data_IF_000377737292
#
_entry.id   IF_000377737292
#
_cell.length_a   1.000
_cell.length_b   1.000
_cell.length_c   1.000
_cell.angle_alpha   90.00
_cell.angle_beta   90.00
_cell.angle_gamma   90.00
#
_symmetry.space_group_name_H-M   'P 1'
#
loop_
_entity.id
_entity.type
_entity.pdbx_description
1 polymer ?
#
# COMPACT_ATOMS: atom_id res chain seq x y z
N UNK A 1 -15.46 -58.98 -7.48
CA UNK A 1 -15.78 -57.93 -8.07
C UNK A 1 -15.63 -57.15 -6.71
N UNK A 2 -14.71 -56.29 -7.09
CA UNK A 2 -14.16 -55.10 -6.13
C UNK A 2 -15.19 -54.27 -6.09
N UNK A 3 -15.96 -53.98 -4.45
CA UNK A 3 -16.26 -53.06 -4.50
C UNK A 3 -15.56 -51.58 -4.06
N UNK A 4 -15.51 -50.65 -4.95
CA UNK A 4 -14.59 -49.43 -4.83
C UNK A 4 -15.50 -48.76 -4.10
N UNK A 5 -15.06 -48.46 -3.10
CA UNK A 5 -16.14 -47.65 -2.02
C UNK A 5 -15.49 -46.28 -2.39
N UNK A 6 -16.75 -45.38 -3.06
CA UNK A 6 -16.32 -43.87 -3.33
C UNK A 6 -16.32 -43.02 -2.27
N UNK A 7 -16.60 -43.54 -0.67
CA UNK A 7 -16.93 -42.39 0.19
C UNK A 7 -16.09 -42.42 0.79
N UNK A 8 -15.09 -41.40 1.19
CA UNK A 8 -14.19 -40.65 1.81
C UNK A 8 -13.38 -39.44 1.16
N UNK A 9 -13.95 -38.58 0.15
CA UNK A 9 -13.37 -37.61 -0.09
C UNK A 9 -14.02 -36.03 1.12
N UNK A 10 -13.93 -36.41 2.53
CA UNK A 10 -13.58 -34.98 3.00
C UNK A 10 -12.92 -33.58 3.09
N UNK A 11 -12.11 -33.66 1.32
CA UNK A 11 -11.40 -32.62 1.48
C UNK A 11 -11.79 -31.68 0.55
N UNK A 12 -13.49 -31.74 0.49
CA UNK A 12 -14.05 -30.30 -0.54
C UNK A 12 -14.76 -29.95 0.22
N UNK A 13 -15.28 -28.77 0.54
CA UNK A 13 -17.07 -28.28 1.51
C UNK A 13 -17.01 -27.48 0.58
N UNK A 14 -18.61 -27.36 0.80
CA UNK A 14 -18.92 -26.21 -0.02
C UNK A 14 -19.68 -24.85 1.80
N UNK A 15 -19.06 -23.57 1.98
CA UNK A 15 -19.41 -23.01 2.93
C UNK A 15 -20.70 -22.66 2.80
N UNK A 16 -20.95 -22.67 4.05
CA UNK A 16 -22.67 -21.45 4.33
C UNK A 16 -22.15 -19.99 3.77
N UNK A 17 -23.64 -19.31 3.66
CA UNK A 17 -23.22 -17.92 3.77
C UNK A 17 -23.65 -17.50 4.90
N UNK A 18 -23.44 -17.79 5.65
CA UNK A 18 -22.39 -17.34 7.49
C UNK A 18 -21.58 -17.73 7.78
N UNK A 19 -20.46 -18.78 7.19
CA UNK A 19 -19.48 -18.52 7.49
C UNK A 19 -18.82 -18.11 6.67
N UNK A 20 -19.23 -17.78 4.96
CA UNK A 20 -18.34 -16.84 4.15
C UNK A 20 -18.68 -15.54 4.75
N UNK A 21 -20.09 -15.18 5.28
CA UNK A 21 -20.78 -13.86 5.82
C UNK A 21 -18.97 -13.87 6.49
N UNK A 22 -19.05 -14.24 8.01
CA UNK A 22 -18.26 -14.15 8.84
C UNK A 22 -16.55 -14.42 8.72
N UNK A 23 -16.26 -15.09 7.47
CA UNK A 23 -14.97 -14.63 7.32
C UNK A 23 -14.91 -13.05 6.52
N UNK A 24 -15.83 -13.09 5.43
CA UNK A 24 -16.03 -11.58 4.73
C UNK A 24 -15.72 -10.14 5.65
N UNK A 25 -16.85 -10.77 7.07
CA UNK A 25 -16.52 -9.61 7.82
C UNK A 25 -15.33 -9.26 8.85
N UNK A 26 -14.33 -10.39 8.93
CA UNK A 26 -13.09 -10.57 9.48
C UNK A 26 -12.23 -10.15 8.69
N UNK A 27 -12.29 -9.03 7.52
CA UNK A 27 -11.65 -8.84 5.99
C UNK A 27 -10.43 -8.33 6.54
N UNK A 28 -10.81 -7.23 7.16
CA UNK A 28 -9.91 -6.10 7.35
C UNK A 28 -9.68 -6.37 9.12
N UNK A 29 -8.34 -7.16 9.24
CA UNK A 29 -7.89 -7.06 10.11
C UNK A 29 -7.15 -5.92 11.21
N UNK A 30 -7.57 -5.60 12.66
CA UNK A 30 -6.93 -4.19 13.12
C UNK A 30 -5.52 -3.78 12.98
N UNK A 31 -4.74 -4.54 12.52
CA UNK A 31 -3.80 -4.38 12.27
C UNK A 31 -3.42 -3.59 10.91
N UNK A 32 -4.09 -4.07 10.19
CA UNK A 32 -4.34 -3.40 8.50
C UNK A 32 -4.54 -1.91 8.85
N UNK A 33 -5.72 -1.79 9.76
CA UNK A 33 -6.30 -0.26 9.89
C UNK A 33 -5.75 0.44 10.57
N UNK A 34 -4.93 0.02 11.79
CA UNK A 34 -3.43 0.73 12.35
C UNK A 34 -2.48 1.12 11.31
N UNK A 35 -2.30 0.07 10.46
CA UNK A 35 -1.16 0.62 9.14
C UNK A 35 -1.25 1.32 8.61
N UNK A 36 -2.66 1.49 7.92
CA UNK A 36 -3.28 2.15 7.04
C UNK A 36 -3.28 3.68 7.55
N UNK A 37 -4.29 3.87 8.65
CA UNK A 37 -4.08 4.90 9.98
C UNK A 37 -2.88 6.05 9.81
N UNK A 38 -1.99 5.34 10.69
CA UNK A 38 -0.07 5.24 10.80
C UNK A 38 0.54 5.95 9.27
N UNK A 39 0.20 5.49 8.05
CA UNK A 39 0.50 5.78 6.88
C UNK A 39 0.15 7.31 6.49
N UNK A 40 -1.32 7.13 6.38
CA UNK A 40 -2.35 8.19 6.13
C UNK A 40 -1.61 8.86 7.10
N UNK A 41 -1.36 9.57 8.50
CA UNK A 41 -1.09 10.62 9.30
C UNK A 41 0.82 10.68 9.16
N UNK A 42 1.19 9.66 8.61
CA UNK A 42 2.60 9.98 7.97
C UNK A 42 2.64 11.18 7.10
N UNK A 43 1.67 10.63 6.09
CA UNK A 43 1.82 11.56 4.64
C UNK A 43 0.90 12.62 5.01
N UNK A 44 -0.23 12.76 5.56
CA UNK A 44 -0.35 14.41 5.75
C UNK A 44 0.10 14.92 6.95
N UNK A 45 1.11 14.54 7.73
CA UNK A 45 2.36 14.91 8.86
C UNK A 45 3.33 15.88 7.44
N UNK A 46 3.99 14.68 6.54
CA UNK A 46 4.81 14.97 5.54
C UNK A 46 4.02 16.74 4.62
N UNK A 47 2.49 15.93 4.01
CA UNK A 47 2.32 17.40 3.15
C UNK A 47 2.33 18.86 3.85
N UNK A 48 1.85 18.45 5.24
CA UNK A 48 1.81 19.92 5.78
C UNK A 48 2.99 20.44 6.29
N UNK A 49 4.25 19.77 6.28
CA UNK A 49 5.72 20.29 6.68
C UNK A 49 5.98 21.67 6.15
N UNK A 50 6.37 22.77 6.17
CA UNK A 50 6.77 23.99 5.92
C UNK A 50 7.62 24.06 4.62
N UNK A 51 8.76 22.77 4.51
CA UNK A 51 9.43 22.73 3.54
C UNK A 51 8.74 22.30 1.85
N UNK A 52 7.61 21.26 2.53
CA UNK A 52 7.13 20.70 1.47
C UNK A 52 5.81 21.63 0.51
N UNK A 53 4.50 22.60 1.84
CA UNK A 53 4.41 23.15 1.10
C UNK A 53 2.71 22.86 0.25
N UNK A 54 2.81 21.87 0.26
CA UNK A 54 0.47 20.79 0.19
C UNK A 54 0.32 21.54 0.86
N UNK A 55 -0.78 22.41 0.52
CA UNK A 55 -1.75 23.11 0.69
C UNK A 55 -3.23 22.09 0.50
N UNK A 56 -3.34 21.34 0.54
CA UNK A 56 -4.64 20.27 -0.35
C UNK A 56 -4.32 18.61 0.26
N UNK A 57 -5.37 18.11 0.02
CA UNK A 57 -5.15 16.81 0.23
C UNK A 57 -5.28 15.96 -0.68
N UNK A 58 -4.38 14.60 -0.43
CA UNK A 58 -4.64 13.63 -1.69
C UNK A 58 -5.79 13.40 -2.24
N UNK A 59 -6.66 13.40 -1.30
CA UNK A 59 -8.10 12.94 -1.78
C UNK A 59 -9.14 14.05 -2.49
N UNK A 60 -8.23 15.18 -2.80
CA UNK A 60 -8.55 16.21 -3.15
C UNK A 60 -8.17 16.17 -4.95
N UNK A 61 -7.17 15.48 -5.13
CA UNK A 61 -6.44 15.54 -6.61
C UNK A 61 -7.27 14.61 -7.21
N UNK A 62 -7.32 15.25 -8.85
CA UNK A 62 -8.00 14.33 -9.84
C UNK A 62 -7.30 14.07 -11.23
N UNK A 63 -5.91 14.05 -11.06
CA UNK A 63 -5.23 13.93 -12.20
C UNK A 63 -4.17 12.62 -12.07
N UNK A 64 -4.10 11.90 -12.79
CA UNK A 64 -3.14 10.59 -12.46
C UNK A 64 -1.29 11.23 -12.48
N UNK A 65 -1.37 12.00 -13.08
CA UNK A 65 -0.13 12.83 -13.03
C UNK A 65 0.34 13.41 -11.29
N UNK A 66 -0.98 14.04 -11.01
CA UNK A 66 -0.56 14.88 -9.80
C UNK A 66 -0.45 13.69 -9.05
N UNK A 67 -0.94 12.47 -8.95
CA UNK A 67 -1.39 11.83 -7.72
C UNK A 67 -0.02 11.08 -8.03
N UNK A 68 0.95 10.85 -8.96
CA UNK A 68 1.62 10.14 -9.34
C UNK A 68 2.86 11.05 -8.84
N UNK A 69 3.04 11.97 -9.05
CA UNK A 69 4.06 13.32 -8.74
C UNK A 69 4.29 12.94 -7.33
N UNK A 70 3.59 12.99 -6.79
CA UNK A 70 3.23 13.71 -5.45
C UNK A 70 3.46 12.60 -4.42
N UNK A 71 2.98 11.20 -5.02
CA UNK A 71 3.33 10.00 -4.15
C UNK A 71 4.53 9.98 -4.54
N UNK A 72 5.57 10.02 -5.77
CA UNK A 72 6.92 10.14 -6.06
C UNK A 72 7.63 10.71 -4.87
N UNK A 73 7.21 12.12 -4.61
CA UNK A 73 7.79 13.27 -4.04
C UNK A 73 7.68 12.81 -2.67
N UNK A 74 6.55 12.11 -2.07
CA UNK A 74 6.48 11.76 -0.77
C UNK A 74 7.18 10.32 -0.17
N UNK A 75 7.38 8.87 -1.41
CA UNK A 75 8.48 8.36 -1.26
C UNK A 75 9.49 8.61 -0.77
N UNK A 76 10.01 9.63 -1.93
CA UNK A 76 11.35 10.20 -1.83
C UNK A 76 11.89 10.80 -0.44
N UNK A 77 10.99 11.83 -0.26
CA UNK A 77 10.82 12.81 0.81
C UNK A 77 10.79 12.27 1.95
N UNK A 78 9.96 11.48 2.53
CA UNK A 78 9.54 11.25 3.81
C UNK A 78 10.59 10.42 4.29
N UNK A 79 10.86 10.69 5.61
CA UNK A 79 12.20 10.18 6.93
C UNK A 79 11.66 9.51 8.09
N UNK A 80 12.10 8.60 8.50
CA UNK A 80 11.49 8.28 9.85
C UNK A 80 11.69 9.15 10.99
N UNK A 81 11.17 9.23 12.24
CA UNK A 81 11.37 10.35 13.48
C UNK A 81 12.62 10.01 13.59
N UNK A 82 13.81 9.17 13.17
CA UNK A 82 15.33 9.41 13.44
C UNK A 82 16.48 10.13 12.13
N UNK A 83 15.44 10.71 11.17
CA UNK A 83 15.73 11.38 10.06
C UNK A 83 16.38 10.49 9.23
N UNK A 84 16.10 8.82 9.73
CA UNK A 84 16.67 7.79 8.50
C UNK A 84 15.54 7.49 7.30
N UNK A 85 15.94 7.33 6.11
CA UNK A 85 15.66 6.25 5.43
C UNK A 85 14.83 5.47 5.48
N UNK A 86 13.06 5.52 5.02
CA UNK A 86 12.54 4.18 5.20
C UNK A 86 12.85 3.04 4.08
N UNK A 87 13.04 1.87 4.87
CA UNK A 87 12.90 0.31 3.84
C UNK A 87 12.37 0.16 2.50
N UNK A 88 12.53 0.10 1.76
CA UNK A 88 11.74 -0.52 0.45
C UNK A 88 10.23 -1.02 1.18
N UNK A 89 10.84 -2.72 1.37
CA UNK A 89 9.09 -2.76 2.37
C UNK A 89 8.30 -2.18 2.98
N UNK A 90 8.87 -0.89 3.53
CA UNK A 90 7.78 0.14 4.35
C UNK A 90 7.38 1.11 3.36
N UNK A 91 8.55 1.54 2.07
CA UNK A 91 7.67 1.96 1.39
C UNK A 91 6.56 1.65 0.72
N UNK A 92 6.56 0.26 0.40
CA UNK A 92 5.51 -0.56 -0.87
C UNK A 92 4.29 -0.91 0.05
N UNK A 93 4.61 -1.33 1.84
CA UNK A 93 3.31 -0.70 2.56
C UNK A 93 2.54 0.33 2.74
N UNK A 94 3.47 1.44 2.41
CA UNK A 94 3.08 3.15 2.31
C UNK A 94 1.77 3.17 0.75
N UNK A 95 2.01 2.61 0.61
CA UNK A 95 1.19 2.46 -1.02
C UNK A 95 0.36 2.10 -0.91
N UNK A 96 0.41 0.08 -0.44
CA UNK A 96 -0.65 -0.14 -0.73
C UNK A 96 -1.67 0.54 0.50
N UNK A 97 -1.33 1.00 1.95
CA UNK A 97 -2.03 1.61 2.76
C UNK A 97 -2.63 2.53 2.43
N UNK A 98 -2.21 3.71 1.79
CA UNK A 98 -2.43 5.30 1.29
C UNK A 98 -3.57 4.57 -0.10
N UNK A 99 -3.23 3.49 -0.94
CA UNK A 99 -4.23 3.24 -1.76
C UNK A 99 -5.77 3.20 -1.63
N UNK A 100 -5.65 2.00 -0.13
CA UNK A 100 -6.90 1.44 0.49
C UNK A 100 -7.43 2.43 0.92
N UNK A 101 -6.56 3.49 1.73
CA UNK A 101 -7.48 4.68 2.57
C UNK A 101 -8.63 5.29 1.42
N UNK A 102 -7.94 5.81 0.25
CA UNK A 102 -8.05 6.38 -0.97
C UNK A 102 -9.50 5.90 -1.54
N UNK A 103 -9.27 4.27 -1.98
CA UNK A 103 -10.55 3.41 -1.93
C UNK A 103 -11.80 3.94 -1.45
N UNK A 104 -11.13 3.52 0.12
CA UNK A 104 -12.70 3.51 1.05
C UNK A 104 -12.88 4.93 1.49
N UNK A 105 -12.32 5.95 1.48
CA UNK A 105 -12.91 7.12 2.27
C UNK A 105 -13.02 8.09 0.65
N UNK A 106 -12.92 8.10 -0.58
CA UNK A 106 -13.47 8.51 -1.69
C UNK A 106 -14.00 7.44 -2.70
N UNK A 107 -16.41 7.86 -2.78
CA UNK A 107 -17.11 6.83 -3.15
C UNK A 107 -16.51 6.50 -5.14
N UNK A 108 -15.91 7.10 -5.40
CA UNK A 108 -15.32 7.18 -6.86
C UNK A 108 -13.95 7.12 -7.41
N UNK A 109 -13.26 6.58 -6.26
CA UNK A 109 -11.71 6.45 -6.38
C UNK A 109 -11.34 5.41 -8.01
N UNK A 110 -10.89 6.67 -8.78
CA UNK A 110 -10.73 5.44 -10.02
C UNK A 110 -9.48 5.42 -9.81
N UNK A 111 -8.31 5.58 -8.90
CA UNK A 111 -6.63 5.13 -8.96
C UNK A 111 -6.85 4.24 -8.67
N UNK A 112 -5.56 3.24 -8.89
CA UNK A 112 -5.08 2.12 -8.55
C UNK A 112 -3.27 2.81 -7.96
N UNK A 113 -2.97 2.80 -6.75
CA UNK A 113 -1.44 3.38 -6.98
C UNK A 113 -0.48 1.91 -7.06
N UNK A 114 -1.68 0.37 -7.10
CA UNK A 114 -0.83 -1.04 -7.01
C UNK A 114 -0.66 -0.74 -8.45
N UNK A 115 -1.58 0.06 -9.05
CA UNK A 115 -1.31 -0.54 -10.82
C UNK A 115 0.11 0.42 -11.28
N UNK A 116 1.06 -0.56 -11.67
CA UNK A 116 2.34 -0.36 -12.42
C UNK A 116 2.16 0.11 -13.77
N UNK A 117 1.33 -0.29 -14.21
CA UNK A 117 0.90 0.34 -15.96
C UNK A 117 0.82 1.84 -15.48
N UNK A 118 -0.32 1.78 -15.07
CA UNK A 118 -0.81 3.12 -14.47
C UNK A 118 0.43 4.12 -13.81
N UNK A 119 1.20 3.85 -13.00
CA UNK A 119 1.90 4.42 -12.06
C UNK A 119 3.74 4.26 -12.36
N UNK A 120 4.28 4.24 -13.56
CA UNK A 120 5.37 3.87 -13.79
C UNK A 120 6.32 4.39 -12.46
N UNK A 121 6.39 5.62 -13.12
CA UNK A 121 7.13 6.69 -11.98
C UNK A 121 7.43 6.39 -10.73
N UNK A 122 6.35 5.85 -10.38
CA UNK A 122 5.91 5.72 -8.82
C UNK A 122 7.01 4.49 -8.36
N UNK A 123 6.81 3.15 -9.23
CA UNK A 123 7.20 2.04 -9.30
C UNK A 123 9.00 2.28 -9.68
N UNK A 124 9.10 3.23 -10.68
CA UNK A 124 10.78 3.44 -10.67
C UNK A 124 11.45 4.23 -9.57
N UNK A 125 10.58 4.98 -8.75
CA UNK A 125 10.89 5.52 -7.44
C UNK A 125 11.30 5.03 -6.48
N UNK A 126 10.04 3.36 -6.13
CA UNK A 126 10.13 2.70 -5.56
C UNK A 126 11.69 1.64 -5.40
N UNK A 127 12.20 1.55 -7.10
CA UNK A 127 13.36 0.48 -7.53
C UNK A 127 14.38 1.14 -7.22
N UNK A 128 14.61 2.84 -7.83
CA UNK A 128 15.78 3.02 -7.90
C UNK A 128 16.16 3.95 -6.31
N UNK A 129 15.32 4.21 -5.60
CA UNK A 129 15.85 3.95 -3.75
C UNK A 129 16.58 2.90 -3.26
N UNK A 130 16.30 1.61 -3.85
CA UNK A 130 17.44 0.65 -3.59
C UNK A 130 18.49 0.45 -3.78
N UNK A 131 18.98 0.98 -5.06
CA UNK A 131 20.25 1.11 -5.74
C UNK A 131 20.87 1.89 -4.80
N UNK A 132 20.74 3.18 -4.60
CA UNK A 132 21.29 4.55 -4.20
C UNK A 132 21.21 3.88 -2.42
N UNK A 133 20.47 2.90 -2.17
CA UNK A 133 20.97 2.67 -0.51
C UNK A 133 22.03 1.30 -1.06
N UNK A 134 22.19 0.31 -1.88
CA UNK A 134 22.99 -0.80 -2.18
C UNK A 134 24.43 -0.31 -2.48
N UNK A 135 24.75 1.53 -3.69
CA UNK A 135 25.47 1.83 -4.04
C UNK A 135 26.34 2.52 -2.61
N UNK A 136 25.59 3.04 -1.71
CA UNK A 136 26.37 3.58 -0.40
C UNK A 136 26.93 2.33 0.49
N UNK A 137 26.60 1.33 0.51
CA UNK A 137 27.14 0.42 1.26
C UNK A 137 28.38 -0.46 0.67
N UNK A 138 28.70 -0.34 -0.94
CA UNK A 138 29.45 -0.95 -1.01
C UNK A 138 30.80 -0.24 -1.39
N UNK A 139 30.63 1.20 -1.38
CA UNK A 139 31.63 2.46 -1.30
C UNK A 139 32.63 2.68 0.26
N UNK A 140 31.83 1.72 0.96
CA UNK A 140 32.56 1.72 2.74
C UNK A 140 33.37 0.55 2.61
N UNK A 141 33.73 -0.37 1.48
CA UNK A 141 34.45 -1.01 1.93
C UNK A 141 36.11 -1.06 0.75
#
# INVERSE_FOLDING_TARGET
MENINFNNDNSYFKPTAEELAKVQQSCVPLNTTRCTEKWVNILNSWQNHQNVGYMYTLESLSSNEQIEKEMCEFLYGVRTKKGDKYSRASLKNAVASISRHLKNSILYWNYNLLDKNSFPKLYATLDGRNEETRNRRCKTT
#
